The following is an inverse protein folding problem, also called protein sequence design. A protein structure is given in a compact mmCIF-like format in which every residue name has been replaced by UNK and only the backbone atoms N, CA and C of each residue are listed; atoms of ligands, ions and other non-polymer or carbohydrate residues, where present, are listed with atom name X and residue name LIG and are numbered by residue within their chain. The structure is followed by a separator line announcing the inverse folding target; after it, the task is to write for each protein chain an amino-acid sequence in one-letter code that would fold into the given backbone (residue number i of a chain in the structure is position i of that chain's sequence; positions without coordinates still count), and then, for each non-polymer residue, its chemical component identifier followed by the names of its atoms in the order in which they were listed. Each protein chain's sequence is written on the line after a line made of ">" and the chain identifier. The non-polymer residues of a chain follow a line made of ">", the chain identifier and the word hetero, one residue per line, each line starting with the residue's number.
data_IF_147428840431
#
_entry.id   IF_147428840431
#
_cell.length_a   1.000
_cell.length_b   1.000
_cell.length_c   1.000
_cell.angle_alpha   90.00
_cell.angle_beta   90.00
_cell.angle_gamma   90.00
#
_symmetry.space_group_name_H-M   'P 1'
#
loop_
_entity.id
_entity.type
_entity.pdbx_description
1 polymer ?
#
# COMPACT_ATOMS: atom_id res chain seq x y z
N UNK A 1 -2.52 4.25 0.44
CA UNK A 1 -1.63 4.74 -0.61
C UNK A 1 -1.91 3.61 -2.16
N UNK A 2 -2.28 4.64 -2.78
CA UNK A 2 -2.24 3.94 -4.39
C UNK A 2 -0.67 3.53 -4.96
N UNK A 3 -0.89 2.14 -5.17
CA UNK A 3 1.10 1.50 -5.72
C UNK A 3 1.54 2.27 -6.59
N UNK A 4 2.19 3.10 -7.35
CA UNK A 4 3.18 3.77 -8.23
C UNK A 4 2.08 5.28 -8.41
N UNK A 5 1.52 5.52 -7.92
CA UNK A 5 0.58 6.45 -7.86
C UNK A 5 0.56 7.87 -6.65
N UNK A 6 0.75 7.51 -5.10
CA UNK A 6 0.58 8.24 -4.06
C UNK A 6 1.93 8.48 -3.35
N UNK A 7 2.39 9.61 -3.92
CA UNK A 7 3.17 9.99 -2.81
C UNK A 7 3.31 9.24 -1.81
N UNK A 8 4.53 8.27 -0.93
CA UNK A 8 4.52 7.77 0.27
C UNK A 8 5.41 6.67 0.10
N UNK A 9 5.75 5.26 0.92
CA UNK A 9 6.43 4.48 1.31
C UNK A 9 6.28 3.29 0.05
N UNK A 10 5.20 3.36 -0.59
CA UNK A 10 4.77 2.50 -1.86
C UNK A 10 5.24 3.66 -3.30
N UNK A 11 5.68 4.46 -3.26
CA UNK A 11 5.96 4.96 -4.61
C UNK A 11 7.21 4.62 -5.36
N UNK A 12 8.10 3.47 -4.59
CA UNK A 12 9.01 2.94 -5.69
C UNK A 12 8.73 1.31 -5.16
N UNK A 13 7.83 1.00 -4.68
CA UNK A 13 7.75 -0.63 -4.14
C UNK A 13 6.42 -1.08 -5.19
N UNK A 14 6.46 -2.13 -5.46
CA UNK A 14 5.41 -2.54 -6.74
C UNK A 14 4.94 -1.49 -7.75
N UNK A 15 6.17 -0.64 -8.12
CA UNK A 15 5.37 0.50 -9.01
C UNK A 15 5.63 -0.20 -10.42
N UNK A 16 6.75 -1.11 -10.85
CA UNK A 16 7.38 -1.63 -11.96
C UNK A 16 6.85 -3.08 -12.25
N UNK A 17 5.53 -3.30 -11.65
CA UNK A 17 4.61 -4.61 -11.24
C UNK A 17 3.78 -4.52 -11.87
N UNK A 18 2.60 -5.40 -12.19
CA UNK A 18 1.39 -5.20 -12.65
C UNK A 18 0.50 -5.21 -11.82
N UNK A 19 0.94 -4.75 -10.60
CA UNK A 19 0.09 -4.20 -9.45
C UNK A 19 -0.44 -2.54 -9.77
N UNK A 20 0.87 -2.25 -9.92
CA UNK A 20 0.91 -0.55 -10.34
C UNK A 20 -0.77 0.26 -10.64
N UNK A 21 -0.87 0.75 -9.78
CA UNK A 21 -2.38 1.57 -9.70
C UNK A 21 -3.58 0.67 -9.54
N UNK A 22 -3.35 -0.43 -9.44
CA UNK A 22 -4.18 -1.71 -9.02
C UNK A 22 -4.40 -1.79 -7.80
N UNK A 23 -3.21 -1.57 -6.75
CA UNK A 23 -2.85 -2.44 -5.46
C UNK A 23 -3.23 -0.69 -4.23
N UNK A 24 -3.87 -1.11 -3.11
CA UNK A 24 -4.19 0.30 -2.13
C UNK A 24 -3.37 -0.55 -1.28
N UNK A 25 -2.73 -0.19 -0.85
CA UNK A 25 -1.71 -0.85 0.54
C UNK A 25 -1.01 0.57 1.75
N UNK A 26 -1.14 -0.41 2.24
CA UNK A 26 -0.25 0.12 3.85
C UNK A 26 0.73 -0.35 4.41
N UNK A 27 1.61 -0.12 4.29
CA UNK A 27 3.25 -0.77 5.41
C UNK A 27 3.71 -0.57 6.58
N UNK A 28 3.57 -0.95 7.30
CA UNK A 28 4.23 -1.29 8.54
C UNK A 28 5.87 -1.74 8.86
N UNK A 29 6.32 -1.03 9.73
CA UNK A 29 8.01 -1.32 10.17
C UNK A 29 8.52 -1.22 11.27
N UNK A 30 8.98 -2.10 12.14
CA UNK A 30 9.86 -1.52 13.24
C UNK A 30 11.07 -2.11 13.47
N UNK A 31 11.40 -1.19 13.88
CA UNK A 31 13.50 -1.71 13.72
C UNK A 31 13.58 -3.16 14.85
N UNK A 32 15.01 -3.33 14.23
CA UNK A 32 15.16 -4.82 15.17
C UNK A 32 15.66 -4.44 16.53
N UNK A 33 15.38 -3.29 17.18
CA UNK A 33 15.73 -3.15 18.42
C UNK A 33 14.80 -3.39 19.25
N UNK A 34 13.46 -3.13 18.43
CA UNK A 34 12.16 -3.77 18.96
C UNK A 34 11.46 -4.58 19.01
N UNK A 35 11.23 -6.04 19.61
CA UNK A 35 10.89 -7.49 19.47
C UNK A 35 11.10 -7.98 18.07
N UNK A 36 12.89 -7.83 17.96
CA UNK A 36 13.53 -8.44 17.08
C UNK A 36 13.01 -7.92 15.39
N UNK A 37 12.24 -6.97 15.23
CA UNK A 37 12.15 -6.47 13.78
C UNK A 37 10.91 -6.91 13.27
N UNK A 38 10.28 -5.98 12.24
CA UNK A 38 8.93 -6.52 11.61
C UNK A 38 8.90 -5.42 10.55
N UNK A 39 8.18 -6.03 9.61
CA UNK A 39 7.63 -5.80 8.06
C UNK A 39 6.44 -6.06 7.83
N UNK A 40 5.38 -5.21 7.78
CA UNK A 40 4.12 -5.95 6.80
C UNK A 40 3.66 -4.72 5.78
N UNK A 41 3.22 -5.25 5.16
CA UNK A 41 2.13 -4.95 3.62
C UNK A 41 0.69 -5.52 4.19
N UNK A 42 -0.45 -4.51 3.87
CA UNK A 42 -1.40 -4.95 4.29
C UNK A 42 -2.43 -4.25 3.23
N UNK A 43 -3.49 -4.63 2.06
CA UNK A 43 -3.93 -3.71 1.53
C UNK A 43 -5.39 -4.56 1.16
N UNK A 44 -5.27 -4.10 -0.35
CA UNK A 44 -6.74 -4.16 -1.65
C UNK A 44 -6.12 -4.58 -3.11
N UNK A 45 -6.15 -5.58 -3.91
CA UNK A 45 -5.77 -5.11 -5.19
C UNK A 45 -7.12 -5.60 -5.49
N UNK A 46 -7.55 -4.74 -6.69
CA UNK A 46 -8.41 -4.69 -7.72
C UNK A 46 -8.48 -6.08 -8.76
N UNK A 47 -8.85 -6.36 -8.77
CA UNK A 47 -8.85 -8.01 -9.98
C UNK A 47 -9.99 -7.45 -10.49
N UNK A 48 -10.14 -8.32 -12.06
CA UNK A 48 -10.81 -8.32 -12.88
C UNK A 48 -12.28 -9.30 -13.07
N UNK A 49 -12.24 -10.29 -12.21
CA UNK A 49 -12.81 -10.93 -12.52
C UNK A 49 -12.64 -11.59 -10.68
N UNK A 50 -12.07 -11.52 -9.64
CA UNK A 50 -12.69 -11.55 -8.52
C UNK A 50 -12.49 -10.53 -7.48
N UNK A 51 -12.59 -9.01 -8.68
CA UNK A 51 -13.08 -8.45 -7.50
C UNK A 51 -11.99 -7.59 -7.00
N UNK A 52 -12.09 -7.69 -5.37
CA UNK A 52 -11.35 -6.79 -4.43
C UNK A 52 -11.01 -8.20 -3.74
N UNK A 53 -9.70 -8.36 -4.21
CA UNK A 53 -9.00 -8.93 -3.24
C UNK A 53 -8.14 -8.73 -1.90
N UNK A 54 -8.88 -8.78 -0.67
CA UNK A 54 -7.95 -8.50 0.80
C UNK A 54 -6.47 -9.47 1.20
N UNK A 55 -5.68 -8.44 1.19
CA UNK A 55 -4.46 -9.00 1.61
C UNK A 55 -3.79 -8.29 3.10
N UNK A 56 -2.97 -9.45 4.06
CA UNK A 56 -1.56 -9.36 4.62
C UNK A 56 -0.97 -10.25 5.00
N UNK A 57 0.15 -9.48 4.67
CA UNK A 57 1.38 -9.97 4.62
C UNK A 57 2.52 -9.72 6.12
N UNK A 58 2.75 -10.36 6.98
CA UNK A 58 3.62 -10.39 7.88
C UNK A 58 4.96 -10.84 8.33
N UNK A 59 5.77 -10.05 8.27
CA UNK A 59 7.39 -10.39 8.18
C UNK A 59 7.87 -10.36 9.59
N UNK A 60 8.06 -11.51 10.75
CA UNK A 60 8.98 -11.07 11.90
C UNK A 60 10.45 -11.45 11.48
N UNK A 61 11.59 -10.39 12.26
CA UNK A 61 12.97 -10.61 11.75
C UNK A 61 13.52 -9.15 11.82
N UNK A 62 14.41 -9.05 11.74
CA UNK A 62 15.67 -8.15 11.47
C UNK A 62 16.08 -7.65 10.18
N UNK A 63 15.63 -8.81 9.47
CA UNK A 63 15.54 -8.60 7.70
C UNK A 63 14.69 -7.69 6.92
N UNK A 64 14.69 -6.67 7.80
CA UNK A 64 13.48 -5.59 6.70
C UNK A 64 13.51 -5.42 5.37
N UNK A 65 14.66 -4.95 4.97
CA UNK A 65 14.50 -4.96 3.20
C UNK A 65 14.52 -6.36 2.70
N UNK A 66 15.22 -7.49 2.68
CA UNK A 66 14.48 -8.54 2.41
C UNK A 66 13.36 -9.16 2.51
N UNK A 67 12.56 -8.78 3.59
CA UNK A 67 11.11 -8.76 4.15
C UNK A 67 10.40 -8.26 2.75
N UNK A 68 10.83 -6.91 2.77
CA UNK A 68 9.77 -5.96 2.06
C UNK A 68 9.70 -6.45 0.48
N UNK A 69 10.89 -6.79 0.36
CA UNK A 69 10.97 -7.61 -1.09
C UNK A 69 10.76 -8.80 -1.77
N UNK A 70 10.40 -9.74 -0.39
CA UNK A 70 9.54 -11.14 -0.32
C UNK A 70 7.93 -10.70 -0.42
N UNK A 71 7.48 -9.78 0.35
CA UNK A 71 6.18 -8.99 0.77
C UNK A 71 5.89 -8.74 -1.30
N UNK A 72 6.69 -7.92 -2.07
CA UNK A 72 6.46 -7.46 -3.24
C UNK A 72 5.95 -8.39 -4.03
N UNK A 73 7.29 -9.55 -3.92
CA UNK A 73 7.23 -10.95 -4.94
C UNK A 73 6.07 -11.39 -4.52
N UNK A 74 5.82 -11.90 -3.60
CA UNK A 74 4.68 -12.74 -3.21
C UNK A 74 3.05 -12.25 -3.40
N UNK A 75 3.17 -10.93 -3.56
CA UNK A 75 1.70 -10.63 -3.75
C UNK A 75 1.55 -10.53 -5.01
N UNK A 76 3.03 -9.91 -5.55
CA UNK A 76 2.77 -10.05 -6.91
C UNK A 76 2.77 -11.48 -7.64
N UNK A 77 3.02 -12.37 -7.32
CA UNK A 77 3.09 -13.77 -8.10
C UNK A 77 1.69 -14.21 -7.35
N UNK A 78 1.18 -14.33 -5.99
CA UNK A 78 -0.46 -14.89 -5.97
C UNK A 78 -1.15 -14.04 -7.22
N UNK A 79 -1.30 -12.48 -6.80
CA UNK A 79 -2.68 -12.21 -7.87
C UNK A 79 -1.76 -12.60 -9.43
N UNK A 80 -1.04 -12.09 -9.55
CA UNK A 80 -1.10 -13.04 -11.42
C UNK A 80 -1.25 -14.10 -11.36
N UNK A 81 -0.80 -15.22 -10.62
CA UNK A 81 -1.32 -16.37 -10.92
C UNK A 81 -3.11 -16.86 -10.64
N UNK A 82 -3.91 -16.10 -9.71
CA UNK A 82 -5.03 -16.06 -10.29
C UNK A 82 -6.04 -15.48 -10.57
N UNK A 83 -5.80 -13.74 -11.04
CA UNK A 83 -5.95 -13.02 -11.92
C UNK A 83 -5.50 -11.91 -12.22
N UNK A 84 -6.10 -10.97 -12.78
CA UNK A 84 -5.56 -9.50 -13.57
C UNK A 84 -5.76 -8.35 -13.08
N UNK A 85 -4.89 -8.08 -12.50
CA UNK A 85 -4.80 -6.62 -11.98
C UNK A 85 -5.21 -6.01 -12.81
N UNK A 86 -6.46 -4.82 -11.85
CA UNK A 86 -7.19 -3.44 -12.75
C UNK A 86 -6.54 -2.70 -11.72
N UNK A 87 -6.29 -1.34 -12.76
CA UNK A 87 -5.59 0.12 -12.50
C UNK A 87 -6.64 0.35 -11.78
N UNK A 88 -7.07 1.30 -10.70
CA UNK A 88 -8.24 1.87 -10.22
C UNK A 88 -8.33 2.91 -10.74
N UNK A 89 -9.36 3.47 -11.35
CA UNK A 89 -9.64 4.65 -12.16
C UNK A 89 -10.42 5.76 -10.65
N UNK A 90 -9.14 6.29 -10.50
CA UNK A 90 -9.21 7.91 -9.33
C UNK A 90 -9.68 8.68 -10.02
N UNK A 91 -11.18 8.74 -10.76
CA UNK A 91 -11.94 9.96 -10.46
C UNK A 91 -12.24 10.92 -9.53
N UNK A 92 -11.44 11.32 -8.69
CA UNK A 92 -12.15 12.52 -7.51
C UNK A 92 -11.01 13.52 -7.41
N UNK A 93 -11.21 14.38 -7.94
CA UNK A 93 -10.26 15.88 -8.13
C UNK A 93 -10.36 15.85 -6.52
N UNK A 94 -8.94 16.13 -5.79
CA UNK A 94 -8.41 16.09 -4.84
C UNK A 94 -9.64 17.56 -4.09
N UNK A 95 -10.61 17.13 -3.35
CA UNK A 95 -11.40 17.96 -2.76
C UNK A 95 -10.84 18.22 -1.50
N UNK A 96 -9.93 19.52 -1.38
CA UNK A 96 -9.43 20.13 -0.42
C UNK A 96 -10.50 20.62 0.51
N UNK A 97 -10.81 19.85 1.51
CA UNK A 97 -11.80 20.30 2.80
C UNK A 97 -11.90 22.22 2.68
N UNK A 98 -13.12 22.81 3.24
CA UNK A 98 -12.68 24.26 2.99
C UNK A 98 -11.91 24.48 4.02
N UNK A 99 -11.10 25.59 3.77
CA UNK A 99 -10.59 26.33 5.00
C UNK A 99 -11.03 27.03 5.89
N UNK A 100 -11.33 25.98 7.23
CA UNK A 100 -12.13 26.56 8.40
C UNK A 100 -11.46 28.10 8.69
N UNK A 101 -12.31 29.24 8.51
CA UNK A 101 -11.86 30.27 8.94
C UNK A 101 -11.96 30.52 10.34
N UNK A 102 -10.93 29.77 11.43
CA UNK A 102 -11.32 29.74 12.48
C UNK A 102 -10.90 31.69 12.86
N UNK A 103 -11.73 32.32 13.10
CA UNK A 103 -11.50 33.20 14.26
C UNK A 103 -11.50 33.02 15.69
N UNK A 104 -10.06 33.37 15.97
CA UNK A 104 -9.75 33.19 17.40
C UNK A 104 -10.72 34.54 18.19
N UNK A 105 -11.42 34.49 18.42
CA UNK A 105 -11.94 35.62 19.62
C UNK A 105 -11.37 35.65 20.76
N UNK A 106 -9.94 36.66 20.80
CA UNK A 106 -9.32 36.64 22.02
C UNK A 106 -10.89 37.59 22.92
N UNK A 107 -10.69 37.27 24.42
CA UNK A 107 -11.37 37.66 25.52
C UNK A 107 -10.63 37.86 26.24
#
# INVERSE_FOLDING_TARGET
>A
PVVGRDYGTLRGRLAETPLHGAALAKTGTMTADVDGGTASLAGVVYTKDSGFVVFAICDQGSQIGENRQLEDQLLTEVITAHDIPVPISLVTPRQLLPQLSFQISDK
#
